data_IF_678319867909
#
_entry.id   IF_678319867909
#
_cell.length_a   1.000
_cell.length_b   1.000
_cell.length_c   1.000
_cell.angle_alpha   90.00
_cell.angle_beta   90.00
_cell.angle_gamma   90.00
#
_symmetry.space_group_name_H-M   'P 1'
#
loop_
_entity.id
_entity.type
_entity.pdbx_description
1 polymer ?
#
# COMPACT_ATOMS: atom_id res chain seq x y z
N UNK A 1 -15.80 -17.04 14.04
CA UNK A 1 -15.54 -17.95 12.56
C UNK A 1 -14.10 -18.03 12.61
N UNK A 2 -13.31 -19.01 12.93
CA UNK A 2 -11.76 -19.07 12.45
C UNK A 2 -11.17 -18.76 11.25
N UNK A 3 -10.31 -18.03 11.46
CA UNK A 3 -9.43 -17.50 10.14
C UNK A 3 -8.98 -18.81 9.12
N UNK A 4 -9.25 -18.79 8.03
CA UNK A 4 -8.79 -20.60 7.40
C UNK A 4 -7.32 -20.53 7.64
N UNK A 5 -6.98 -21.63 7.29
CA UNK A 5 -5.57 -22.35 7.56
C UNK A 5 -4.95 -21.53 6.34
N UNK A 6 -5.47 -21.55 5.50
CA UNK A 6 -5.06 -20.59 3.89
C UNK A 6 -4.30 -19.22 4.68
N UNK A 7 -5.38 -18.51 5.23
CA UNK A 7 -5.23 -17.12 5.15
C UNK A 7 -3.89 -17.21 6.17
N UNK A 8 -4.26 -18.08 6.97
CA UNK A 8 -2.55 -17.99 7.93
C UNK A 8 -1.15 -18.23 7.05
N UNK A 9 -1.81 -19.14 6.00
CA UNK A 9 0.19 -19.80 5.63
C UNK A 9 -0.14 -18.67 4.40
N UNK A 10 -1.00 -17.70 4.18
CA UNK A 10 -0.83 -16.15 3.63
C UNK A 10 0.06 -15.51 4.56
N UNK A 11 -0.08 -14.89 5.16
CA UNK A 11 0.30 -14.05 6.71
C UNK A 11 1.77 -14.50 6.29
N UNK A 12 2.74 -15.37 6.10
CA UNK A 12 4.24 -15.51 6.47
C UNK A 12 4.77 -14.99 5.24
N UNK A 13 6.07 -14.40 5.53
CA UNK A 13 6.68 -13.52 4.40
C UNK A 13 7.40 -15.02 3.36
N UNK A 14 7.03 -14.33 2.35
CA UNK A 14 6.95 -15.06 0.75
C UNK A 14 8.43 -14.73 0.33
N UNK A 15 9.39 -14.24 0.79
CA UNK A 15 10.22 -14.46 -0.02
C UNK A 15 11.44 -15.28 0.23
N UNK A 16 11.82 -16.31 -0.87
CA UNK A 16 12.51 -17.40 -0.79
C UNK A 16 13.38 -17.55 -1.79
N UNK A 17 14.22 -18.02 -1.85
CA UNK A 17 15.40 -18.37 -2.69
C UNK A 17 16.48 -16.73 -3.31
N UNK A 18 16.13 -16.18 -4.33
CA UNK A 18 16.99 -15.21 -5.14
C UNK A 18 16.12 -13.93 -4.59
N UNK A 19 14.51 -14.01 -4.51
CA UNK A 19 13.90 -12.87 -3.52
C UNK A 19 14.33 -12.59 -2.39
N UNK A 20 15.08 -13.60 -1.73
CA UNK A 20 15.94 -12.81 -0.10
C UNK A 20 16.87 -11.91 -0.29
N UNK A 21 17.40 -11.49 -1.64
CA UNK A 21 18.60 -10.86 -1.61
C UNK A 21 18.11 -9.85 -2.52
N UNK A 22 16.92 -9.83 -3.70
CA UNK A 22 16.42 -9.24 -4.60
C UNK A 22 14.79 -9.10 -4.68
N UNK A 23 14.22 -8.30 -3.63
CA UNK A 23 12.88 -8.98 -3.77
C UNK A 23 12.46 -8.01 -2.67
N UNK A 24 11.24 -7.46 -2.39
CA UNK A 24 10.74 -6.86 -1.00
C UNK A 24 9.00 -8.18 -0.79
N UNK A 25 8.86 -7.54 0.23
CA UNK A 25 7.41 -8.63 0.58
C UNK A 25 6.92 -7.12 1.79
N UNK A 26 5.80 -6.45 1.43
CA UNK A 26 4.75 -6.01 2.15
C UNK A 26 3.53 -6.40 2.18
N UNK A 27 3.75 -5.63 3.90
CA UNK A 27 2.29 -6.14 4.81
C UNK A 27 1.59 -4.43 4.79
N UNK A 28 0.21 -4.19 4.62
CA UNK A 28 -0.56 -3.42 4.41
C UNK A 28 -1.30 -2.96 5.31
N UNK A 29 -1.90 -2.59 6.35
CA UNK A 29 -3.07 -2.27 7.04
C UNK A 29 -3.25 -0.91 6.66
N UNK A 30 -4.62 -0.63 6.73
CA UNK A 30 -5.46 0.51 6.58
C UNK A 30 -6.98 0.55 7.84
N UNK A 31 -7.13 1.03 8.12
CA UNK A 31 -7.93 1.31 9.23
C UNK A 31 -8.65 3.34 9.34
N UNK A 32 -10.08 3.24 9.62
CA UNK A 32 -10.28 4.87 10.05
C UNK A 32 -10.50 4.85 11.69
N UNK A 33 -10.28 6.15 12.07
CA UNK A 33 -10.22 6.40 13.51
C UNK A 33 -10.82 7.69 14.15
N UNK A 34 -11.10 8.12 15.22
CA UNK A 34 -12.06 8.87 15.13
C UNK A 34 -11.15 10.14 16.44
N UNK A 35 -10.77 11.09 16.10
CA UNK A 35 -10.25 12.16 17.18
C UNK A 35 -11.35 11.91 18.32
N UNK A 36 -10.77 11.78 19.39
CA UNK A 36 -11.53 12.25 20.79
C UNK A 36 -11.76 13.31 21.40
N UNK A 37 -11.24 14.49 20.99
CA UNK A 37 -11.92 15.54 20.72
C UNK A 37 -12.51 16.45 20.11
N UNK A 38 -12.31 16.45 18.86
CA UNK A 38 -13.23 16.86 17.80
C UNK A 38 -14.41 16.20 16.91
N UNK A 39 -14.43 14.81 17.48
CA UNK A 39 -14.65 13.75 16.60
C UNK A 39 -14.41 13.56 15.05
N UNK A 40 -13.81 14.30 14.74
CA UNK A 40 -13.33 14.03 12.96
C UNK A 40 -12.69 12.48 12.83
N UNK A 41 -13.09 11.88 11.96
CA UNK A 41 -12.97 10.52 11.17
C UNK A 41 -11.61 10.92 10.40
N UNK A 42 -10.71 10.35 10.51
CA UNK A 42 -9.50 9.93 9.22
C UNK A 42 -8.93 9.06 9.61
N UNK A 43 -8.78 8.45 8.27
CA UNK A 43 -7.90 7.31 8.15
C UNK A 43 -6.33 7.24 7.83
N UNK A 44 -5.68 6.26 8.49
CA UNK A 44 -4.43 5.91 8.95
C UNK A 44 -3.88 4.50 8.12
N UNK A 45 -2.64 4.39 7.82
CA UNK A 45 -2.12 3.16 7.03
C UNK A 45 -1.19 2.99 8.57
N UNK A 46 -0.78 1.12 8.28
CA UNK A 46 0.65 0.80 9.25
C UNK A 46 0.87 0.13 8.22
N UNK A 47 2.26 0.02 7.63
CA UNK A 47 2.93 -1.13 6.82
C UNK A 47 4.26 -1.15 7.46
N UNK A 48 4.83 -2.94 6.95
CA UNK A 48 5.63 -3.96 7.81
C UNK A 48 5.90 -3.94 5.84
N UNK A 49 7.40 -3.84 5.36
CA UNK A 49 8.22 -4.63 4.60
C UNK A 49 9.53 -4.85 4.91
N UNK A 50 9.95 -5.86 3.59
CA UNK A 50 11.53 -6.37 4.00
C UNK A 50 11.57 -5.92 2.69
N UNK A 51 12.75 -5.47 2.36
CA UNK A 51 13.29 -4.98 1.33
C UNK A 51 15.01 -5.75 0.82
N UNK A 52 15.05 -6.35 0.00
CA UNK A 52 16.59 -7.51 -0.06
C UNK A 52 16.92 -7.86 1.29
N UNK A 53 16.51 -8.57 2.24
CA UNK A 53 16.64 -8.84 3.71
C UNK A 53 18.15 -9.32 3.75
N UNK A 54 18.74 -10.42 3.11
CA UNK A 54 19.60 -11.09 3.00
C UNK A 54 20.58 -10.18 2.36
N UNK A 55 20.46 -9.39 2.25
CA UNK A 55 21.44 -8.40 1.47
C UNK A 55 22.56 -8.16 1.81
N UNK A 56 22.76 -7.15 3.08
CA UNK A 56 23.25 -6.50 4.00
C UNK A 56 22.53 -6.99 5.35
N UNK A 57 22.87 -7.79 6.34
CA UNK A 57 21.91 -8.18 7.27
C UNK A 57 22.46 -7.27 8.59
N UNK A 58 23.79 -7.17 8.11
CA UNK A 58 24.56 -6.33 9.66
C UNK A 58 24.07 -4.99 10.12
N UNK A 59 23.15 -4.29 9.13
CA UNK A 59 22.97 -2.64 8.79
C UNK A 59 21.71 -2.40 8.13
N UNK A 60 21.08 -1.59 8.27
CA UNK A 60 19.89 -0.79 7.28
C UNK A 60 20.57 -0.71 5.94
N UNK A 61 20.61 -0.39 4.84
CA UNK A 61 21.14 0.24 3.61
C UNK A 61 19.89 0.76 3.12
N UNK A 62 20.03 1.84 3.37
CA UNK A 62 19.31 2.87 1.81
C UNK A 62 19.67 3.06 0.68
N UNK A 63 19.13 2.94 -0.15
CA UNK A 63 19.71 2.82 -1.57
C UNK A 63 20.04 4.31 -1.79
N UNK A 64 19.47 5.50 -1.30
CA UNK A 64 19.79 6.67 -1.90
C UNK A 64 21.37 7.83 -1.10
N UNK A 65 21.58 6.86 -0.39
CA UNK A 65 23.07 7.46 0.05
C UNK A 65 24.16 6.56 -0.28
N UNK A 66 25.30 6.94 -1.27
CA UNK A 66 26.79 5.62 -1.09
C UNK A 66 27.02 5.54 -0.16
N UNK A 67 27.38 4.33 0.19
CA UNK A 67 28.29 4.20 1.75
C UNK A 67 29.49 3.07 1.42
N UNK A 68 29.66 3.48 0.26
CA UNK A 68 30.98 2.72 -0.13
C UNK A 68 31.87 4.41 -0.20
N UNK A 69 33.37 3.99 0.81
CA UNK A 69 33.89 4.94 1.60
C UNK A 69 35.02 4.75 -0.21
N UNK A 70 34.95 6.21 -0.82
CA UNK A 70 36.27 5.81 -2.08
C UNK A 70 37.09 5.56 -1.45
N UNK A 71 37.83 4.59 -2.28
CA UNK A 71 38.92 4.14 -1.96
C UNK A 71 40.26 5.17 -2.46
N UNK A 72 41.79 5.12 -1.58
CA UNK A 72 42.34 5.56 -2.85
C UNK A 72 43.01 5.59 -3.86
N UNK A 73 42.51 3.93 -3.93
CA UNK A 73 42.70 4.06 -5.19
C UNK A 73 41.64 4.43 -6.34
N UNK A 74 40.41 4.60 -6.00
CA UNK A 74 39.79 5.13 -6.75
C UNK A 74 39.81 7.27 -6.88
N UNK A 75 40.63 7.23 -6.00
CA UNK A 75 40.74 8.44 -5.80
C UNK A 75 41.88 9.02 -6.80
N UNK A 76 42.80 8.37 -7.12
CA UNK A 76 43.99 8.23 -7.82
C UNK A 76 43.58 8.04 -9.51
N UNK A 77 42.50 7.06 -9.37
CA UNK A 77 41.61 6.62 -11.02
C UNK A 77 41.31 8.17 -11.11
N UNK A 78 40.67 8.54 -10.32
CA UNK A 78 40.22 10.00 -10.65
C UNK A 78 40.79 11.11 -11.01
N UNK A 79 42.13 11.43 -10.19
CA UNK A 79 43.17 11.96 -10.40
C UNK A 79 44.19 11.82 -11.32
N UNK A 80 44.09 11.09 -11.94
CA UNK A 80 44.87 10.60 -13.05
C UNK A 80 44.00 10.37 -14.21
N UNK A 81 42.79 10.51 -14.42
CA UNK A 81 41.76 11.19 -15.57
C UNK A 81 41.39 9.32 -16.25
N UNK A 82 41.79 8.46 -15.15
CA UNK A 82 41.22 6.99 -15.88
C UNK A 82 39.93 6.31 -15.64
N UNK A 83 39.02 7.25 -14.71
CA UNK A 83 37.29 7.33 -13.78
C UNK A 83 37.36 8.42 -13.89
N UNK A 84 35.86 8.88 -14.09
CA UNK A 84 35.22 9.98 -13.80
C UNK A 84 34.46 10.02 -12.05
N UNK A 85 34.79 10.95 -11.62
CA UNK A 85 34.20 11.54 -10.16
C UNK A 85 32.23 10.86 -10.82
N UNK A 86 32.08 11.01 -11.65
CA UNK A 86 30.21 10.41 -11.41
C UNK A 86 30.23 9.08 -12.25
N UNK A 87 30.76 8.22 -12.54
CA UNK A 87 30.79 7.10 -13.10
C UNK A 87 31.22 6.23 -11.18
N UNK A 88 32.47 6.55 -10.84
CA UNK A 88 32.65 5.90 -9.14
C UNK A 88 31.40 6.25 -8.42
N UNK A 89 30.72 7.11 -8.38
CA UNK A 89 29.93 7.98 -7.54
C UNK A 89 28.59 6.80 -8.20
N UNK A 90 28.71 6.76 -9.93
CA UNK A 90 27.07 5.70 -10.04
C UNK A 90 27.52 4.60 -9.69
N UNK A 91 28.43 3.97 -9.64
CA UNK A 91 28.79 2.21 -9.45
C UNK A 91 28.48 2.17 -7.88
N UNK A 92 28.57 3.02 -6.88
CA UNK A 92 28.48 2.96 -5.61
C UNK A 92 26.91 3.34 -4.97
N UNK A 93 26.10 3.44 -5.41
CA UNK A 93 24.75 3.35 -5.33
C UNK A 93 24.77 2.19 -4.63
N UNK A 94 24.08 2.43 -3.39
CA UNK A 94 24.27 0.82 -2.70
C UNK A 94 22.62 0.65 -3.02
N UNK A 95 22.63 -0.71 -3.07
CA UNK A 95 21.03 -1.52 -3.22
C UNK A 95 20.31 -1.28 -2.09
N UNK A 96 19.53 -1.09 -1.69
CA UNK A 96 18.76 -0.96 -0.31
C UNK A 96 18.35 -2.61 0.50
N UNK A 97 18.78 -2.56 1.82
CA UNK A 97 18.75 -3.63 2.44
C UNK A 97 18.24 -3.31 3.90
N UNK A 98 17.11 -3.58 3.98
CA UNK A 98 16.86 -3.48 5.30
C UNK A 98 15.13 -3.94 5.58
N UNK A 99 14.62 -3.64 6.87
CA UNK A 99 12.93 -4.33 7.04
C UNK A 99 12.77 -2.44 7.36
N UNK A 100 11.27 -2.44 7.10
CA UNK A 100 11.18 -0.51 7.19
C UNK A 100 9.57 -1.05 7.64
N UNK A 101 9.37 -0.12 8.98
CA UNK A 101 8.06 0.21 9.28
C UNK A 101 7.71 1.35 8.86
N UNK A 102 6.53 1.21 8.36
CA UNK A 102 6.06 2.86 7.68
C UNK A 102 4.49 3.14 8.23
N UNK A 103 4.42 4.40 9.20
CA UNK A 103 2.84 4.63 9.93
C UNK A 103 2.33 5.68 9.51
N UNK A 104 1.32 6.73 8.88
CA UNK A 104 0.74 7.61 8.56
C UNK A 104 -0.84 7.89 8.90
N UNK A 105 -0.97 9.16 8.26
CA UNK A 105 -2.44 9.77 8.47
C UNK A 105 -2.48 10.10 6.82
N UNK A 106 -3.80 10.03 6.09
CA UNK A 106 -4.37 10.53 5.18
C UNK A 106 -5.12 11.97 5.71
N UNK A 107 -5.51 12.58 4.51
CA UNK A 107 -5.83 14.12 4.31
C UNK A 107 -5.53 15.37 4.46
N UNK A 108 -5.87 16.05 5.19
CA UNK A 108 -5.54 17.38 5.61
C UNK A 108 -4.34 17.57 6.41
N UNK A 109 -4.09 16.86 7.08
CA UNK A 109 -2.53 16.84 7.49
C UNK A 109 -2.11 15.47 7.71
N UNK A 110 -1.78 14.88 6.43
CA UNK A 110 -1.32 14.05 5.67
C UNK A 110 0.17 13.71 5.77
N UNK A 111 0.75 12.76 6.70
CA UNK A 111 2.13 12.30 7.04
C UNK A 111 2.45 10.88 6.92
N UNK A 112 3.63 10.26 6.70
CA UNK A 112 4.25 9.34 6.92
C UNK A 112 5.65 9.56 7.53
N UNK A 113 5.47 8.45 8.80
CA UNK A 113 7.28 7.96 9.42
C UNK A 113 7.66 7.15 9.29
N UNK A 114 8.66 6.98 9.04
CA UNK A 114 9.79 5.35 8.46
C UNK A 114 10.47 4.78 9.56
N UNK A 115 10.18 3.44 10.43
CA UNK A 115 11.58 3.12 11.10
C UNK A 115 12.45 1.62 10.20
N UNK A 116 13.76 2.16 9.94
CA UNK A 116 14.44 1.33 8.72
C UNK A 116 15.39 0.43 10.15
N UNK A 117 15.25 -0.41 10.06
CA UNK A 117 15.71 -1.52 10.77
C UNK A 117 16.81 -2.34 9.84
N UNK A 118 18.03 -3.13 10.23
CA UNK A 118 18.94 -4.38 9.99
C UNK A 118 18.04 -5.67 10.28
N UNK A 119 18.18 -6.21 9.34
CA UNK A 119 17.44 -7.38 9.18
C UNK A 119 18.03 -8.18 10.10
N UNK A 120 18.92 -7.99 10.71
CA UNK A 120 19.42 -9.14 12.20
C UNK A 120 18.87 -8.64 12.78
N UNK A 121 18.28 -7.37 13.37
CA UNK A 121 17.38 -6.76 14.58
C UNK A 121 15.95 -6.92 14.43
N UNK A 122 15.47 -7.84 13.79
CA UNK A 122 13.95 -8.24 13.62
C UNK A 122 14.06 -9.45 13.92
N UNK A 123 13.43 -9.40 15.14
CA UNK A 123 13.12 -11.47 15.26
C UNK A 123 11.41 -11.64 14.51
N UNK A 124 11.43 -12.60 13.81
CA UNK A 124 10.27 -13.23 13.59
C UNK A 124 10.31 -14.69 13.66
N UNK A 125 8.48 -14.77 13.64
CA UNK A 125 8.28 -16.29 13.71
C UNK A 125 8.72 -17.12 12.21
N UNK A 126 8.74 -18.48 12.34
CA UNK A 126 8.51 -18.88 11.21
C UNK A 126 7.08 -19.82 11.07
N UNK A 127 6.54 -20.01 12.33
CA UNK A 127 5.58 -20.90 11.81
C UNK A 127 3.83 -19.89 11.90
N UNK A 128 3.98 -18.84 12.23
CA UNK A 128 2.97 -17.84 12.46
C UNK A 128 3.53 -16.26 12.32
N UNK A 129 2.75 -15.52 11.78
CA UNK A 129 2.80 -13.93 11.65
C UNK A 129 3.20 -13.48 13.09
N UNK A 130 4.45 -13.03 13.21
CA UNK A 130 4.68 -12.11 14.48
C UNK A 130 6.23 -12.10 14.07
N UNK A 131 6.26 -10.44 14.19
CA UNK A 131 7.09 -9.63 13.54
C UNK A 131 7.61 -8.59 14.93
N UNK A 132 8.98 -8.71 14.59
CA UNK A 132 9.15 -7.60 16.03
C UNK A 132 9.88 -6.48 15.34
N UNK A 133 10.30 -5.60 15.27
CA UNK A 133 11.46 -4.22 14.35
C UNK A 133 11.01 -3.24 15.44
N UNK A 134 12.55 -3.41 16.08
CA UNK A 134 12.36 -2.07 17.17
C UNK A 134 11.28 -2.20 18.25
N UNK A 135 10.84 -1.07 18.33
CA UNK A 135 9.56 -0.78 19.18
C UNK A 135 8.46 -1.01 18.46
N UNK A 136 8.18 -2.03 17.63
CA UNK A 136 7.34 -2.42 16.51
C UNK A 136 6.81 -3.56 16.57
N UNK A 137 5.24 -4.55 17.00
CA UNK A 137 4.98 -5.78 16.58
C UNK A 137 3.87 -5.74 15.89
N UNK A 138 4.35 -6.57 14.88
CA UNK A 138 2.92 -7.20 14.13
C UNK A 138 2.92 -8.84 14.41
N UNK A 139 1.62 -8.77 14.98
CA UNK A 139 1.00 -10.61 15.08
C UNK A 139 -0.32 -10.65 14.27
N UNK A 140 -0.72 -11.68 14.04
CA UNK A 140 -2.21 -12.28 13.46
C UNK A 140 -3.48 -11.98 14.17
N UNK A 141 -3.13 -10.61 15.17
CA UNK A 141 -4.19 -10.45 15.89
C UNK A 141 -3.81 -8.81 16.36
N UNK A 142 -2.88 -8.33 16.05
CA UNK A 142 -2.37 -7.27 17.12
C UNK A 142 -1.19 -6.76 16.02
N UNK A 143 -1.59 -5.38 16.68
CA UNK A 143 -0.55 -4.26 15.82
C UNK A 143 0.17 -3.13 17.10
N UNK A 144 1.22 -3.32 17.28
CA UNK A 144 1.58 -2.07 18.09
C UNK A 144 3.24 -1.61 17.73
N UNK A 145 3.31 -0.32 18.19
CA UNK A 145 4.81 0.32 18.09
C UNK A 145 4.67 2.05 18.00
N UNK A 146 5.83 2.52 17.86
CA UNK A 146 5.72 3.88 17.68
C UNK A 146 7.03 4.13 16.42
N UNK A 147 6.58 5.28 16.34
CA UNK A 147 7.49 6.07 15.29
C UNK A 147 8.04 7.54 15.75
N UNK A 148 9.45 7.99 15.44
CA UNK A 148 9.42 9.79 16.20
C UNK A 148 10.42 10.03 15.36
N UNK A 149 10.50 11.13 14.94
CA UNK A 149 11.46 11.64 14.39
C UNK A 149 11.35 13.42 14.12
N UNK A 150 12.15 14.13 14.92
CA UNK A 150 12.44 15.15 14.97
C UNK A 150 12.74 15.98 13.33
N UNK A 151 12.71 17.33 12.83
CA UNK A 151 13.07 17.73 11.95
C UNK A 151 14.43 18.18 11.49
N UNK A 152 15.36 18.12 12.83
CA UNK A 152 17.00 17.72 12.26
C UNK A 152 16.81 16.75 12.24
N UNK A 153 16.51 15.61 13.17
CA UNK A 153 17.36 14.44 12.08
C UNK A 153 16.47 14.22 10.39
N UNK A 154 15.71 14.39 10.31
CA UNK A 154 15.18 14.23 8.92
C UNK A 154 16.20 15.22 7.91
N UNK A 155 17.09 16.70 8.46
CA UNK A 155 17.81 17.32 7.79
C UNK A 155 18.87 16.73 7.36
N UNK A 156 19.70 15.70 8.46
CA UNK A 156 20.78 15.10 8.58
C UNK A 156 20.62 13.55 7.49
N UNK A 157 19.29 13.33 7.47
CA UNK A 157 18.65 11.79 6.66
C UNK A 157 17.68 12.27 5.82
N UNK A 158 18.33 12.77 4.52
CA UNK A 158 16.98 13.22 3.94
C UNK A 158 16.79 11.77 2.74
N UNK A 159 17.65 10.76 2.84
CA UNK A 159 17.11 9.44 2.48
C UNK A 159 16.21 8.30 3.29
N UNK A 160 15.34 9.50 4.23
CA UNK A 160 14.50 8.24 5.28
C UNK A 160 13.40 8.65 4.62
N UNK A 161 12.99 9.28 3.52
CA UNK A 161 11.67 9.34 2.77
C UNK A 161 10.45 9.73 3.56
N UNK A 162 10.68 10.50 5.01
CA UNK A 162 9.31 10.23 5.56
C UNK A 162 9.12 11.95 6.28
N UNK A 163 8.03 12.34 6.69
CA UNK A 163 8.06 13.76 7.66
C UNK A 163 8.79 13.56 9.43
N UNK A 164 8.57 14.42 9.30
CA UNK A 164 8.96 14.60 11.15
C UNK A 164 7.81 14.54 11.84
N UNK A 165 7.77 14.07 13.36
CA UNK A 165 6.44 14.13 14.30
C UNK A 165 6.55 13.04 15.21
N UNK A 166 5.45 12.21 15.25
CA UNK A 166 5.32 11.66 16.57
C UNK A 166 4.17 10.46 16.05
N UNK A 167 4.17 9.20 16.02
CA UNK A 167 2.71 8.40 15.80
C UNK A 167 3.48 7.19 16.42
N UNK A 168 2.17 6.91 17.54
CA UNK A 168 1.81 5.66 18.39
C UNK A 168 0.53 4.89 18.24
N UNK A 169 0.69 3.30 18.19
CA UNK A 169 -0.59 2.37 18.15
C UNK A 169 -0.44 1.42 19.42
N UNK A 170 -1.21 0.96 19.38
CA UNK A 170 -1.90 -0.14 20.33
C UNK A 170 -3.37 -0.65 19.65
N UNK A 171 -3.35 -1.43 18.50
CA UNK A 171 -4.11 -2.12 18.01
C UNK A 171 -4.57 -3.36 17.89
N UNK A 172 -5.57 -4.00 18.14
CA UNK A 172 -6.73 -5.08 17.71
C UNK A 172 -6.85 -5.38 16.45
N UNK A 173 -7.19 -6.41 15.48
CA UNK A 173 -7.65 -6.36 14.61
C UNK A 173 -8.13 -7.93 14.18
N UNK A 174 -9.22 -8.00 13.62
CA UNK A 174 -9.83 -9.83 13.74
C UNK A 174 -10.33 -9.07 11.73
N UNK A 175 -10.08 -10.29 11.27
CA UNK A 175 -10.71 -10.24 9.86
C UNK A 175 -12.01 -11.03 9.31
N UNK A 176 -12.49 -10.23 8.63
CA UNK A 176 -14.21 -10.53 9.01
C UNK A 176 -14.64 -10.75 7.17
N UNK A 177 -13.54 -10.97 6.48
CA UNK A 177 -13.77 -11.70 4.98
C UNK A 177 -12.15 -11.73 4.50
N UNK A 178 -11.87 -12.75 4.55
CA UNK A 178 -10.67 -13.29 3.62
C UNK A 178 -10.91 -13.24 2.17
N UNK A 179 -9.91 -13.08 1.66
CA UNK A 179 -10.12 -13.41 0.07
C UNK A 179 -8.73 -13.23 -0.50
N UNK A 180 -7.98 -13.93 -0.32
CA UNK A 180 -6.09 -14.12 -0.30
C UNK A 180 -6.58 -14.51 -2.02
N UNK A 181 -7.03 -14.07 -2.82
CA UNK A 181 -7.06 -13.48 -4.21
C UNK A 181 -6.34 -12.51 -4.70
N UNK A 182 -5.46 -12.42 -5.75
CA UNK A 182 -4.84 -11.43 -6.36
C UNK A 182 -4.46 -12.01 -7.84
N UNK A 183 -3.24 -11.34 -7.74
CA UNK A 183 -2.33 -11.59 -8.85
C UNK A 183 -0.86 -12.44 -7.99
N UNK A 184 -0.76 -13.35 -8.70
CA UNK A 184 0.71 -14.28 -8.49
C UNK A 184 2.07 -14.43 -9.24
N UNK A 185 3.08 -13.74 -9.62
CA UNK A 185 3.89 -13.76 -10.41
C UNK A 185 4.95 -13.60 -10.01
N UNK A 186 6.21 -13.94 -10.95
CA UNK A 186 7.65 -13.88 -10.50
C UNK A 186 8.40 -12.69 -10.14
N UNK A 187 7.79 -11.41 -10.90
CA UNK A 187 8.04 -9.92 -10.99
C UNK A 187 7.10 -9.27 -9.63
N UNK A 188 5.65 -9.35 -9.86
CA UNK A 188 4.92 -8.97 -8.09
C UNK A 188 3.91 -9.69 -8.31
N UNK A 189 3.07 -9.93 -7.10
CA UNK A 189 2.09 -10.47 -6.75
C UNK A 189 1.43 -9.37 -6.08
N UNK A 190 0.26 -10.03 -5.60
CA UNK A 190 -0.34 -9.12 -4.90
C UNK A 190 -1.87 -9.64 -4.01
N UNK A 191 -2.11 -9.77 -3.11
CA UNK A 191 -3.34 -10.93 -2.38
C UNK A 191 -4.12 -9.46 -1.17
N UNK A 192 -5.39 -9.73 -1.88
CA UNK A 192 -6.34 -8.67 -0.43
C UNK A 192 -6.22 -10.14 0.93
N UNK A 193 -5.40 -10.02 1.68
CA UNK A 193 -5.76 -10.98 2.79
C UNK A 193 -6.47 -10.76 4.32
N UNK A 194 -7.20 -9.57 4.41
CA UNK A 194 -8.44 -9.10 4.47
C UNK A 194 -8.89 -7.91 3.85
N UNK A 195 -9.82 -8.54 3.05
CA UNK A 195 -10.81 -7.80 2.17
C UNK A 195 -11.92 -6.89 2.95
N UNK A 196 -12.20 -7.37 3.91
CA UNK A 196 -13.08 -6.39 5.03
C UNK A 196 -12.20 -7.28 6.87
N UNK A 197 -11.82 -6.06 7.50
CA UNK A 197 -11.46 -6.33 8.75
C UNK A 197 -11.43 -5.18 9.38
N UNK A 198 -11.35 -5.32 10.76
CA UNK A 198 -12.34 -4.56 11.94
C UNK A 198 -11.30 -4.33 13.08
N UNK A 199 -10.93 -3.17 12.82
CA UNK A 199 -9.95 -2.61 14.27
C UNK A 199 -10.27 -2.30 15.20
N UNK A 200 -9.56 -2.46 16.46
CA UNK A 200 -10.07 -1.76 17.98
C UNK A 200 -8.79 -1.21 18.50
N UNK A 201 -9.08 0.09 19.18
CA UNK A 201 -7.93 0.25 19.72
C UNK A 201 -7.71 1.81 19.79
N UNK A 202 -6.09 2.05 19.31
CA UNK A 202 -6.03 3.40 19.58
C UNK A 202 -5.02 3.56 18.86
N UNK A 203 -4.76 4.98 18.05
CA UNK A 203 -3.73 6.02 17.53
C UNK A 203 -3.17 7.30 17.70
N UNK A 204 -2.19 7.80 18.42
CA UNK A 204 -1.94 8.85 18.88
C UNK A 204 -0.91 9.89 17.20
N UNK A 205 -1.23 10.53 17.22
CA UNK A 205 -0.13 11.35 15.94
C UNK A 205 0.09 12.69 16.68
N UNK A 206 1.14 12.92 16.74
CA UNK A 206 1.59 14.29 17.14
C UNK A 206 0.88 14.99 18.44
N UNK A 207 0.65 14.01 19.34
CA UNK A 207 -0.56 14.49 20.62
C UNK A 207 -1.84 14.33 20.14
N UNK A 208 -2.41 13.88 19.09
CA UNK A 208 -3.59 13.94 19.08
C UNK A 208 -3.93 12.02 19.12
N UNK A 209 -5.05 11.98 19.93
CA UNK A 209 -5.30 10.46 20.14
C UNK A 209 -6.77 10.46 19.39
N UNK A 210 -6.67 9.36 18.72
CA UNK A 210 -7.64 8.13 17.75
C UNK A 210 -8.25 7.26 18.67
N UNK A 211 -9.47 6.96 18.47
CA UNK A 211 -10.42 5.85 19.28
C UNK A 211 -10.65 5.36 17.85
N UNK A 212 -9.78 3.71 17.29
CA UNK A 212 -10.49 3.12 16.34
C UNK A 212 -11.77 1.90 17.05
N UNK A 213 -12.69 2.25 16.56
CA UNK A 213 -14.04 1.71 16.76
C UNK A 213 -14.44 0.43 15.88
N UNK A 214 -14.12 -0.62 16.11
CA UNK A 214 -14.90 -2.26 15.48
C UNK A 214 -15.56 -1.52 14.00
N UNK A 215 -16.99 -1.05 14.35
CA UNK A 215 -18.02 -0.69 13.55
C UNK A 215 -17.94 0.12 12.56
N UNK A 216 -16.89 1.06 12.91
CA UNK A 216 -16.22 2.55 12.14
C UNK A 216 -14.99 2.28 11.23
N UNK A 217 -14.22 1.21 11.84
CA UNK A 217 -12.88 1.23 11.23
C UNK A 217 -12.62 0.86 9.88
N UNK A 218 -13.58 0.30 8.76
CA UNK A 218 -14.01 0.08 7.75
C UNK A 218 -12.37 -0.05 7.23
N UNK A 219 -11.95 -1.12 7.85
CA UNK A 219 -10.55 -1.99 7.63
C UNK A 219 -10.20 -2.81 6.64
N UNK A 220 -8.95 -2.84 6.03
CA UNK A 220 -8.29 -3.35 4.65
C UNK A 220 -6.93 -3.78 5.36
N UNK A 221 -6.73 -5.02 4.71
CA UNK A 221 -5.30 -5.76 5.03
C UNK A 221 -5.12 -5.96 3.51
N UNK A 222 -3.81 -5.71 3.18
CA UNK A 222 -3.37 -6.16 1.56
C UNK A 222 -1.73 -6.63 1.58
N UNK A 223 -1.28 -7.69 1.27
CA UNK A 223 -0.38 -8.43 1.07
C UNK A 223 0.61 -8.01 -0.68
N UNK A 224 1.66 -7.45 -0.67
CA UNK A 224 2.55 -7.21 -2.29
C UNK A 224 4.23 -8.29 -2.14
N UNK A 225 4.09 -8.78 -2.79
CA UNK A 225 5.68 -9.27 -2.61
C UNK A 225 6.05 -9.57 -4.26
N UNK A 226 7.52 -9.65 -4.72
CA UNK A 226 8.04 -9.99 -5.54
C UNK A 226 9.44 -9.14 -5.57
N UNK A 227 9.82 -9.44 -6.74
CA UNK A 227 10.85 -8.86 -7.64
C UNK A 227 11.07 -7.07 -7.36
N UNK A 228 10.01 -6.65 -7.80
CA UNK A 228 9.65 -5.28 -7.87
C UNK A 228 8.45 -4.95 -7.67
N UNK A 229 8.45 -3.55 -7.12
CA UNK A 229 6.86 -2.84 -7.34
C UNK A 229 6.64 -2.74 -8.92
N UNK A 230 5.05 -3.04 -8.78
CA UNK A 230 4.30 -2.77 -10.32
C UNK A 230 5.34 -1.70 -11.19
N UNK A 231 5.69 -1.18 -11.68
CA UNK A 231 6.05 0.42 -12.46
C UNK A 231 4.66 1.30 -12.51
N UNK A 232 3.36 1.16 -12.99
CA UNK A 232 2.13 1.77 -13.15
C UNK A 232 1.76 0.85 -11.60
N UNK A 233 1.19 1.78 -10.53
CA UNK A 233 0.43 1.24 -9.67
C UNK A 233 -1.28 2.09 -9.61
N UNK A 234 -1.84 1.00 -9.16
CA UNK A 234 -3.59 1.66 -9.28
C UNK A 234 -3.83 0.89 -7.98
N UNK A 235 -4.52 1.49 -6.99
CA UNK A 235 -5.34 0.71 -5.95
C UNK A 235 -6.53 1.93 -5.89
N UNK A 236 -7.44 1.41 -5.58
CA UNK A 236 -8.82 1.60 -4.66
C UNK A 236 -9.47 0.77 -3.98
N UNK A 237 -9.59 1.10 -2.91
CA UNK A 237 -10.33 -0.37 -2.15
C UNK A 237 -11.52 0.50 -1.45
N UNK A 238 -12.23 -0.08 -0.67
CA UNK A 238 -13.30 0.64 0.28
C UNK A 238 -14.58 -0.52 0.49
N UNK A 239 -15.09 -0.63 1.76
CA UNK A 239 -16.00 -0.95 2.61
C UNK A 239 -17.09 -0.29 3.53
N UNK A 240 -17.25 0.82 2.55
CA UNK A 240 -18.11 1.93 2.75
C UNK A 240 -18.85 1.58 1.59
N UNK A 241 -19.92 0.84 1.46
CA UNK A 241 -20.88 1.00 0.21
C UNK A 241 -22.51 0.97 0.47
N UNK A 242 -23.24 1.98 0.02
CA UNK A 242 -24.52 2.02 0.02
C UNK A 242 -25.45 1.73 -1.34
N UNK A 243 -26.11 0.86 -1.42
CA UNK A 243 -27.15 0.71 -2.58
C UNK A 243 -27.78 2.19 -3.43
N UNK A 244 -27.44 2.74 -4.27
CA UNK A 244 -28.32 3.80 -4.55
C UNK A 244 -29.49 3.48 -5.69
N UNK A 245 -30.09 2.57 -5.43
CA UNK A 245 -31.13 1.47 -5.87
C UNK A 245 -32.16 1.22 -5.03
N UNK A 246 -31.54 0.75 -3.45
CA UNK A 246 -32.51 0.98 -2.57
C UNK A 246 -32.40 1.76 -1.32
N UNK A 247 -31.12 2.45 -1.19
CA UNK A 247 -30.88 3.18 -0.09
C UNK A 247 -30.51 2.93 1.10
N UNK A 248 -30.01 1.28 1.37
CA UNK A 248 -29.20 0.75 1.73
C UNK A 248 -28.07 0.52 2.19
N UNK A 249 -27.24 0.80 3.62
CA UNK A 249 -25.71 0.68 3.41
C UNK A 249 -25.58 -1.21 2.82
N UNK A 250 -24.37 -1.22 2.51
CA UNK A 250 -23.97 -2.83 2.02
C UNK A 250 -22.96 -3.06 2.71
N UNK A 251 -23.83 -4.08 4.47
CA UNK A 251 -22.62 -3.77 5.71
C UNK A 251 -21.75 -5.09 5.01
N UNK A 252 -22.10 -5.91 4.42
CA UNK A 252 -21.20 -7.09 4.12
C UNK A 252 -20.43 -7.12 2.94
N UNK A 253 -20.06 -6.05 2.26
CA UNK A 253 -19.68 -5.72 1.00
C UNK A 253 -18.10 -4.79 0.58
N UNK A 254 -17.52 -5.46 -0.13
CA UNK A 254 -16.31 -4.27 -0.17
C UNK A 254 -15.74 -4.36 -1.75
N UNK A 255 -15.37 -2.77 -2.49
CA UNK A 255 -14.37 -3.17 -3.77
C UNK A 255 -13.40 -2.96 -3.54
N UNK A 256 -12.31 -3.67 -4.28
CA UNK A 256 -10.85 -3.53 -4.34
C UNK A 256 -10.64 -3.74 -5.49
N UNK A 257 -9.60 -2.52 -6.12
CA UNK A 257 -9.01 -2.74 -7.33
C UNK A 257 -8.04 -2.21 -6.98
N UNK A 258 -6.99 -3.23 -7.53
CA UNK A 258 -5.48 -3.14 -7.48
C UNK A 258 -4.27 -3.84 -8.55
N UNK A 259 -3.11 -2.86 -8.66
CA UNK A 259 -2.31 -3.41 -9.63
C UNK A 259 -2.70 -3.47 -10.95
N UNK A 260 -1.15 -2.75 -11.53
CA UNK A 260 -1.01 -2.74 -13.09
C UNK A 260 -0.37 -4.30 -13.33
N UNK A 261 -1.00 -5.45 -14.09
CA UNK A 261 -0.12 -6.58 -14.51
C UNK A 261 -0.17 -6.57 -15.55
N UNK A 262 0.71 -6.66 -17.04
CA UNK A 262 0.51 -6.56 -18.19
C UNK A 262 -0.67 -6.17 -18.93
N UNK A 263 -0.59 -4.88 -18.66
CA UNK A 263 -1.57 -3.82 -18.61
C UNK A 263 -3.20 -4.14 -18.37
N UNK A 264 -3.40 -5.31 -16.91
CA UNK A 264 -4.40 -5.21 -16.91
C UNK A 264 -4.48 -5.09 -15.08
N UNK A 265 -6.20 -4.31 -14.77
CA UNK A 265 -6.24 -4.57 -13.16
C UNK A 265 -7.26 -5.81 -12.93
N UNK A 266 -6.46 -5.99 -11.38
CA UNK A 266 -7.63 -7.15 -10.71
C UNK A 266 -8.82 -6.29 -10.26
N UNK A 267 -9.67 -6.94 -9.51
CA UNK A 267 -11.08 -6.96 -9.25
C UNK A 267 -11.53 -7.72 -8.55
N UNK A 268 -11.36 -7.31 -6.87
CA UNK A 268 -12.74 -8.28 -6.05
C UNK A 268 -13.79 -7.65 -5.71
N UNK A 269 -14.88 -7.84 -5.73
CA UNK A 269 -16.22 -7.36 -5.72
C UNK A 269 -17.09 -8.22 -4.69
N UNK A 270 -17.39 -7.66 -3.81
CA UNK A 270 -18.39 -8.22 -2.77
C UNK A 270 -19.26 -7.45 -2.68
N UNK A 271 -20.70 -7.88 -3.09
CA UNK A 271 -21.85 -7.26 -2.81
C UNK A 271 -23.13 -8.03 -1.76
N UNK A 272 -23.06 -8.04 -0.57
CA UNK A 272 -23.73 -9.15 -0.10
C UNK A 272 -23.74 -10.41 0.36
N UNK A 273 -22.88 -11.16 0.18
CA UNK A 273 -21.94 -12.27 -0.26
C UNK A 273 -22.50 -12.95 -1.36
N UNK A 274 -22.21 -11.97 -2.99
CA UNK A 274 -22.21 -12.06 -4.05
C UNK A 274 -20.68 -11.98 -4.50
N UNK A 275 -19.79 -12.70 -4.51
CA UNK A 275 -18.93 -12.19 -4.79
C UNK A 275 -18.30 -12.24 -6.03
N UNK A 276 -17.69 -11.61 -6.74
CA UNK A 276 -16.62 -11.42 -8.45
C UNK A 276 -15.62 -10.71 -8.23
N UNK A 277 -15.15 -11.84 -9.16
CA UNK A 277 -13.22 -11.84 -9.25
C UNK A 277 -13.04 -11.99 -10.54
N UNK A 278 -11.58 -10.89 -11.02
CA UNK A 278 -11.37 -10.82 -11.95
C UNK A 278 -9.78 -10.39 -11.45
N UNK A 279 -8.71 -11.58 -11.85
CA UNK A 279 -7.28 -11.42 -11.38
C UNK A 279 -6.43 -12.00 -12.63
N UNK A 280 -5.94 -10.33 -12.39
CA UNK A 280 -4.54 -10.48 -13.56
C UNK A 280 -3.67 -11.09 -14.66
N UNK A 281 -3.43 -12.05 -13.42
CA UNK A 281 -2.43 -12.93 -13.96
C UNK A 281 -3.17 -14.12 -14.38
N UNK A 282 -3.84 -14.52 -14.42
CA UNK A 282 -5.16 -15.91 -15.32
C UNK A 282 -4.42 -15.53 -17.31
N UNK A 283 -3.79 -16.65 -17.37
CA UNK A 283 -2.91 -16.87 -18.72
C UNK A 283 -4.42 -16.99 -19.86
N UNK A 284 -5.42 -17.17 -19.15
CA UNK A 284 -6.87 -17.08 -19.91
C UNK A 284 -7.62 -15.55 -20.34
N UNK A 285 -7.44 -15.12 -21.27
CA UNK A 285 -8.16 -13.83 -21.20
C UNK A 285 -9.62 -13.99 -21.02
N UNK A 286 -10.14 -14.33 -19.77
CA UNK A 286 -11.67 -13.85 -19.56
C UNK A 286 -12.46 -12.53 -19.35
N UNK A 287 -11.49 -11.52 -19.13
CA UNK A 287 -11.89 -10.38 -19.31
C UNK A 287 -10.87 -9.40 -19.38
N UNK A 288 -11.59 -8.54 -20.20
CA UNK A 288 -10.89 -6.94 -20.51
C UNK A 288 -10.87 -6.04 -19.20
N UNK A 289 -10.06 -5.66 -19.25
CA UNK A 289 -10.24 -4.12 -17.95
C UNK A 289 -9.73 -2.84 -18.43
N UNK A 290 -10.22 -1.70 -18.59
CA UNK A 290 -9.76 -0.17 -18.73
C UNK A 290 -9.51 0.29 -17.38
N UNK A 291 -8.38 1.38 -17.61
CA UNK A 291 -8.21 2.26 -16.23
C UNK A 291 -7.78 3.46 -16.56
N UNK A 292 -7.75 4.52 -16.21
CA UNK A 292 -7.57 5.71 -15.91
C UNK A 292 -7.26 6.37 -14.75
N UNK A 293 -6.44 7.43 -14.76
CA UNK A 293 -5.92 8.12 -13.46
C UNK A 293 -5.86 9.55 -13.84
N UNK A 294 -7.11 10.31 -14.31
CA UNK A 294 -7.03 11.82 -14.64
C UNK A 294 -7.16 12.85 -13.31
N UNK A 295 -6.15 14.42 -13.91
CA UNK A 295 -6.87 15.85 -12.77
C UNK A 295 -8.18 16.18 -13.28
N UNK A 296 -9.18 16.01 -12.72
CA UNK A 296 -10.60 16.72 -13.31
C UNK A 296 -10.93 18.49 -13.60
N UNK A 297 -11.07 19.16 -14.10
CA UNK A 297 -11.26 20.61 -13.82
C UNK A 297 -11.95 21.08 -12.85
N UNK A 298 -11.15 22.36 -11.93
CA UNK A 298 -12.19 22.92 -10.68
C UNK A 298 -13.37 23.15 -11.12
N UNK A 299 -14.46 22.14 -10.06
CA UNK A 299 -15.68 22.25 -10.05
C UNK A 299 -15.98 23.17 -8.59
N UNK A 300 -17.45 23.44 -8.39
CA UNK A 300 -17.37 24.23 -7.08
C UNK A 300 -16.63 23.73 -5.67
N UNK A 301 -16.85 22.20 -5.89
CA UNK A 301 -15.89 21.66 -4.61
C UNK A 301 -14.35 21.69 -4.84
N UNK A 302 -13.76 22.28 -5.66
CA UNK A 302 -12.61 22.37 -5.84
C UNK A 302 -11.90 21.20 -6.71
N UNK A 303 -10.49 21.23 -7.02
CA UNK A 303 -10.11 19.83 -8.02
C UNK A 303 -10.06 18.45 -7.32
N UNK A 304 -10.01 17.47 -8.42
CA UNK A 304 -10.58 16.42 -8.08
C UNK A 304 -9.38 15.73 -8.72
N UNK A 305 -8.66 14.56 -8.19
CA UNK A 305 -8.23 13.19 -9.11
C UNK A 305 -9.58 12.52 -9.22
N UNK A 306 -9.11 11.79 -10.62
CA UNK A 306 -10.32 10.85 -10.99
C UNK A 306 -9.78 9.48 -11.25
N UNK A 307 -9.83 8.35 -10.48
CA UNK A 307 -10.13 7.05 -10.48
C UNK A 307 -11.14 6.12 -11.55
N UNK A 308 -11.02 6.06 -13.01
CA UNK A 308 -11.89 5.23 -13.70
C UNK A 308 -11.55 4.49 -13.98
N UNK A 309 -12.32 3.03 -13.44
CA UNK A 309 -11.67 1.31 -13.83
C UNK A 309 -13.12 0.97 -14.40
N UNK A 310 -12.78 0.16 -15.47
CA UNK A 310 -14.06 -0.68 -16.29
C UNK A 310 -13.67 -2.37 -16.51
N UNK A 311 -14.31 -3.49 -15.74
CA UNK A 311 -14.00 -4.46 -16.30
C UNK A 311 -15.18 -5.04 -16.83
N UNK A 312 -15.03 -6.27 -18.00
CA UNK A 312 -15.95 -6.43 -18.81
C UNK A 312 -15.60 -8.20 -18.87
N UNK A 313 -16.96 -9.12 -18.78
CA UNK A 313 -16.21 -10.63 -19.16
C UNK A 313 -17.62 -10.94 -20.18
N UNK A 314 -17.69 -12.46 -20.31
CA UNK A 314 -19.34 -12.68 -20.72
C UNK A 314 -19.98 -12.60 -20.20
N UNK A 315 -19.97 -12.34 -18.75
CA UNK A 315 -21.20 -12.39 -17.95
C UNK A 315 -21.86 -10.81 -17.40
N UNK A 316 -20.59 -10.01 -17.19
CA UNK A 316 -20.88 -8.43 -16.53
C UNK A 316 -19.92 -7.82 -17.06
N UNK A 317 -20.76 -6.32 -16.60
CA UNK A 317 -19.51 -5.18 -16.97
C UNK A 317 -20.00 -4.68 -15.21
N UNK A 318 -18.29 -4.22 -14.92
CA UNK A 318 -18.59 -3.60 -13.73
C UNK A 318 -17.61 -1.92 -14.49
N UNK A 319 -18.41 -0.55 -13.88
CA UNK A 319 -17.78 0.48 -14.27
C UNK A 319 -17.83 1.20 -12.55
N UNK A 320 -16.32 1.69 -12.18
CA UNK A 320 -15.62 2.44 -10.68
C UNK A 320 -15.40 3.31 -11.11
N UNK A 321 -16.27 4.62 -10.93
CA UNK A 321 -15.21 6.18 -10.97
C UNK A 321 -15.18 5.95 -9.50
N UNK A 322 -14.43 6.73 -8.80
CA UNK A 322 -13.94 7.45 -7.86
C UNK A 322 -13.29 8.77 -7.94
N UNK A 323 -13.39 9.66 -6.79
CA UNK A 323 -12.83 10.87 -6.65
C UNK A 323 -12.30 11.06 -5.53
N UNK A 324 -11.24 11.97 -5.58
CA UNK A 324 -10.19 12.52 -4.50
C UNK A 324 -9.95 13.79 -4.71
N UNK A 325 -10.48 15.19 -3.92
CA UNK A 325 -9.89 16.01 -3.97
C UNK A 325 -8.51 15.95 -3.24
N UNK A 326 -7.58 17.56 -4.59
CA UNK A 326 -6.45 17.64 -4.69
C UNK A 326 -5.61 18.08 -3.20
N UNK A 327 -6.33 18.42 -2.25
CA UNK A 327 -6.25 19.06 -1.10
C UNK A 327 -5.82 17.91 -0.41
N UNK A 328 -6.39 16.87 -0.35
CA UNK A 328 -6.62 15.93 0.49
C UNK A 328 -5.65 14.77 -0.08
N UNK A 329 -4.56 14.68 -1.32
CA UNK A 329 -4.09 13.86 -1.53
C UNK A 329 -2.63 13.83 -1.24
N UNK A 330 -1.78 12.72 -0.95
CA UNK A 330 -0.52 12.92 -0.19
C UNK A 330 0.09 12.18 -0.94
N UNK A 331 2.01 12.80 -1.34
CA UNK A 331 2.72 11.79 -1.96
C UNK A 331 3.12 11.28 -1.33
N UNK A 332 3.59 9.93 -1.57
CA UNK A 332 4.59 9.45 -0.93
C UNK A 332 5.63 8.53 -2.03
N UNK A 333 6.65 8.60 -1.24
CA UNK A 333 7.63 7.84 -1.83
C UNK A 333 8.32 6.50 -1.32
N UNK A 334 8.12 5.40 -2.04
CA UNK A 334 8.62 3.79 -1.78
C UNK A 334 10.20 3.47 -2.41
N UNK A 335 10.77 3.42 -1.59
CA UNK A 335 12.48 2.75 -2.40
C UNK A 335 11.97 1.39 -3.20
N UNK A 336 12.60 1.13 -4.54
CA UNK A 336 12.66 0.04 -5.12
C UNK A 336 13.70 -1.07 -4.29
N UNK A 337 13.26 -2.33 -4.50
CA UNK A 337 14.55 -3.19 -4.33
C UNK A 337 15.54 -3.27 -5.34
N UNK A 338 15.61 -2.89 -6.26
CA UNK A 338 16.86 -2.75 -7.42
C UNK A 338 17.61 -1.40 -6.92
N UNK A 339 17.70 -0.50 -6.18
CA UNK A 339 18.11 0.45 -6.04
C UNK A 339 18.21 1.88 -6.96
N UNK A 340 19.52 2.52 -7.44
CA UNK A 340 19.58 3.07 -8.22
C UNK A 340 18.97 4.09 -8.08
N UNK A 341 18.50 4.93 -6.48
CA UNK A 341 17.10 5.88 -6.55
C UNK A 341 16.35 6.05 -6.85
N UNK A 342 15.66 4.46 -7.36
CA UNK A 342 14.57 4.48 -7.77
C UNK A 342 13.39 4.66 -7.12
N UNK A 343 12.51 4.93 -7.03
CA UNK A 343 11.41 5.16 -6.34
C UNK A 343 10.17 4.97 -6.83
N UNK A 344 9.12 3.95 -6.26
CA UNK A 344 7.51 4.37 -6.83
C UNK A 344 6.73 5.68 -5.83
N UNK A 345 6.45 6.08 -6.73
CA UNK A 345 5.97 7.73 -6.23
C UNK A 345 4.74 7.80 -6.30
N UNK A 346 3.69 7.65 -5.37
CA UNK A 346 2.72 6.94 -5.15
C UNK A 346 2.06 8.24 -4.69
N UNK A 347 0.72 8.66 -5.43
CA UNK A 347 -0.32 9.84 -5.04
C UNK A 347 -1.21 9.11 -4.02
N UNK A 348 -1.89 9.31 -2.69
CA UNK A 348 -2.69 9.02 -1.95
C UNK A 348 -3.56 9.64 -1.77
N UNK A 349 -4.63 8.84 -1.75
CA UNK A 349 -6.05 9.95 -0.88
C UNK A 349 -6.67 8.70 0.16
N UNK A 350 -7.20 9.10 0.81
CA UNK A 350 -8.06 8.47 1.73
C UNK A 350 -9.29 8.71 2.05
N UNK A 351 -9.84 10.04 1.77
CA UNK A 351 -11.39 9.83 1.58
C UNK A 351 -11.68 10.01 -0.13
N UNK A 352 -11.56 9.40 -0.54
CA UNK A 352 -12.26 8.83 -2.14
C UNK A 352 -13.77 8.60 -1.74
N UNK A 353 -14.67 9.20 -2.82
CA UNK A 353 -15.86 9.16 -3.21
C UNK A 353 -16.07 8.85 -4.70
N UNK A 354 -17.14 8.08 -5.04
CA UNK A 354 -17.87 7.66 -6.01
C UNK A 354 -18.63 6.98 -6.36
N UNK A 355 -19.01 5.78 -7.20
CA UNK A 355 -19.72 4.88 -7.66
C UNK A 355 -19.41 3.76 -8.17
N UNK A 356 -20.40 2.52 -8.32
CA UNK A 356 -19.78 1.36 -8.56
C UNK A 356 -21.22 1.13 -9.52
N UNK A 357 -20.93 0.75 -10.24
CA UNK A 357 -22.10 0.28 -11.75
C UNK A 357 -21.99 -1.13 -11.98
N UNK A 358 -22.81 -1.91 -11.79
CA UNK A 358 -22.74 -3.73 -12.00
C UNK A 358 -24.09 -3.90 -12.82
N UNK A 359 -23.29 -4.09 -13.91
CA UNK A 359 -24.28 -4.74 -15.30
C UNK A 359 -24.47 -6.26 -15.48
N UNK A 360 -25.34 -7.31 -15.33
CA UNK A 360 -25.14 -8.49 -16.01
C UNK A 360 -26.11 -7.98 -17.76
N UNK A 361 -25.06 -8.85 -18.10
CA UNK A 361 -25.08 -9.14 -19.96
C UNK A 361 -26.43 -10.47 -20.16
N UNK A 362 -27.42 -10.13 -20.97
CA UNK A 362 -29.01 -10.90 -20.83
C UNK A 362 -28.74 -10.71 -22.27
N UNK A 363 -28.02 -12.15 -23.26
CA UNK A 363 -28.53 -12.24 -24.79
C UNK A 363 -27.86 -10.61 -25.19
N UNK A 364 -28.45 -10.14 -25.44
CA UNK A 364 -28.15 -8.53 -26.19
C UNK A 364 -28.26 -7.23 -25.58
N UNK A 365 -28.70 -7.49 -24.47
CA UNK A 365 -29.22 -6.55 -23.32
C UNK A 365 -28.23 -6.35 -22.46
N UNK A 366 -27.91 -5.37 -21.92
CA UNK A 366 -27.23 -5.03 -20.65
C UNK A 366 -28.01 -5.15 -19.57
N UNK A 367 -28.75 -4.95 -18.41
CA UNK A 367 -29.15 -4.68 -17.35
C UNK A 367 -28.42 -4.34 -16.07
N UNK A 368 -28.65 -2.98 -15.65
CA UNK A 368 -28.21 -2.99 -14.39
C UNK A 368 -28.51 -3.78 -13.11
N UNK A 369 -27.66 -4.02 -12.47
CA UNK A 369 -28.08 -5.09 -10.98
C UNK A 369 -27.81 -4.50 -10.12
N UNK A 370 -26.93 -3.79 -9.79
CA UNK A 370 -26.50 -2.90 -8.45
C UNK A 370 -25.75 -1.55 -9.06
N UNK A 371 -26.41 -0.13 -8.34
CA UNK A 371 -25.75 1.02 -8.45
C UNK A 371 -25.26 1.08 -6.95
N UNK A 372 -24.16 1.29 -6.63
CA UNK A 372 -24.01 2.16 -5.32
C UNK A 372 -22.88 2.85 -5.38
N UNK A 373 -23.04 3.16 -3.94
CA UNK A 373 -22.08 4.88 -3.44
C UNK A 373 -21.12 4.85 -2.90
N UNK A 374 -19.83 4.68 -3.32
CA UNK A 374 -18.36 4.50 -2.59
C UNK A 374 -18.18 5.83 -1.33
N UNK A 375 -17.82 5.36 -0.50
CA UNK A 375 -17.67 6.41 0.42
C UNK A 375 -16.00 5.93 1.12
N UNK A 376 -15.24 6.79 1.82
CA UNK A 376 -13.88 6.65 2.70
C UNK A 376 -12.78 5.86 1.45
N UNK A 377 -12.95 5.63 0.19
CA UNK A 377 -12.20 5.06 -0.21
C UNK A 377 -10.57 5.22 0.11
N UNK A 378 -9.93 4.52 -0.21
CA UNK A 378 -8.36 4.32 -0.31
C UNK A 378 -8.43 4.89 -1.73
N UNK A 379 -7.31 5.78 -2.39
CA UNK A 379 -7.18 5.85 -3.55
C UNK A 379 -5.70 6.12 -3.83
N UNK A 380 -5.44 5.30 -4.54
CA UNK A 380 -3.53 5.48 -4.93
C UNK A 380 -3.56 4.98 -6.51
N UNK A 381 -2.57 6.22 -7.02
CA UNK A 381 -1.55 6.20 -8.21
C UNK A 381 -0.44 6.27 -8.53
N UNK A 382 0.42 5.51 -8.99
CA UNK A 382 2.01 5.89 -9.02
C UNK A 382 2.57 5.29 -10.08
N UNK A 383 3.79 5.93 -10.10
CA UNK A 383 4.66 5.17 -11.35
C UNK A 383 6.10 5.42 -10.64
N UNK A 384 7.39 4.99 -11.19
CA UNK A 384 8.61 4.69 -10.97
C UNK A 384 8.97 6.18 -11.13
N UNK A 385 9.65 6.52 -10.73
CA UNK A 385 10.43 7.80 -10.91
C UNK A 385 11.67 7.42 -9.97
N UNK A 386 12.93 8.73 -10.49
CA UNK A 386 14.20 8.68 -9.87
C UNK A 386 14.22 10.44 -9.46
N UNK A 387 14.02 10.41 -8.02
CA UNK A 387 13.98 11.79 -7.59
C UNK A 387 15.48 12.28 -7.96
N UNK A 388 14.64 13.75 -8.18
CA UNK A 388 15.87 15.29 -7.43
C UNK A 388 16.14 15.02 -6.40
N UNK A 389 17.29 14.61 -6.02
CA UNK A 389 17.97 15.11 -4.22
C UNK A 389 18.17 16.26 -4.61
#
# INVERSE_FOLDING_TARGET
>A
MSVSKKAIGINRRRLSGYLKKNGYNLWRFVFNGTENITGLEKKFFIELAYINPMLSPAEAVLGFKSRRKISEEDLQNVLAGTSSAHSIQSESLAVPSYVVVRAGIFGDSAKQLCGYFPYNDVRESLRFFDVEAGSCRFSEQKLSGQLEYSALTLREHPEFLCNSGFIKWNLQYEIRFDLPDGFDSRESAWYATGARTVFAGTITVDGKEYNVVPKKSLGYIDRNWGKTLPEDWLHISSSNLTSLITGKTLQESCCIVQGVYKDRVSLLLDFENKVLKFTADSSKRLYSSMWECTQMPADADGEKLHWSVSFTNKKYVIDIDVYCPVPLLFLRSLELPEGKRKVLKLLCGGNGTGEIRLYKKIKKNIELIEHAHIANALCEFGKHEIPEL
#
